data_IF_293119565922
#
_entry.id   IF_293119565922
#
_cell.length_a   1.000
_cell.length_b   1.000
_cell.length_c   1.000
_cell.angle_alpha   90.00
_cell.angle_beta   90.00
_cell.angle_gamma   90.00
#
_symmetry.space_group_name_H-M   'P 1'
#
loop_
_entity.id
_entity.type
_entity.pdbx_description
1 polymer ?
#
# COMPACT_ATOMS: atom_id res chain seq x y z
N UNK A 1 16.77 -15.43 12.16
CA UNK A 1 14.87 -14.46 11.64
C UNK A 1 15.63 -13.63 10.97
N UNK A 2 15.23 -13.67 9.31
CA UNK A 2 15.04 -12.82 8.61
C UNK A 2 14.63 -11.90 8.70
N UNK A 3 15.48 -10.52 8.81
CA UNK A 3 15.29 -9.16 8.54
C UNK A 3 14.18 -9.02 7.49
N UNK A 4 13.19 -8.73 8.03
CA UNK A 4 12.17 -8.11 6.75
C UNK A 4 12.96 -6.69 6.93
N UNK A 5 13.59 -6.39 5.76
CA UNK A 5 13.62 -4.98 5.47
C UNK A 5 12.70 -4.51 5.23
N UNK A 6 12.28 -3.18 5.69
CA UNK A 6 11.32 -2.41 5.61
C UNK A 6 10.74 -2.08 4.11
N UNK A 7 9.21 -2.04 3.67
CA UNK A 7 9.00 -1.95 2.53
C UNK A 7 8.56 -0.06 2.43
N UNK A 8 9.91 0.08 1.32
CA UNK A 8 9.26 1.43 1.28
C UNK A 8 8.96 2.18 0.47
N UNK A 9 9.38 1.39 -0.86
CA UNK A 9 8.30 2.16 -2.35
C UNK A 9 7.39 0.85 -3.29
N UNK A 10 6.32 1.53 -3.63
CA UNK A 10 5.00 0.70 -4.42
C UNK A 10 5.78 -0.61 -4.97
N UNK A 11 7.53 -0.83 -5.59
CA UNK A 11 7.98 -1.38 -6.31
C UNK A 11 8.06 -2.78 -5.25
N UNK A 12 8.93 -2.09 -4.08
CA UNK A 12 9.20 -3.03 -3.37
C UNK A 12 7.96 -3.65 -2.63
N UNK A 13 7.06 -2.99 -2.28
CA UNK A 13 5.34 -3.85 -2.00
C UNK A 13 5.24 -4.85 -3.42
N UNK A 14 5.42 -4.25 -4.53
CA UNK A 14 4.73 -5.77 -5.83
C UNK A 14 5.55 -6.65 -5.28
N UNK A 15 6.81 -6.43 -5.47
CA UNK A 15 8.34 -7.57 -5.46
C UNK A 15 8.54 -8.33 -4.10
N UNK A 16 7.63 -7.69 -3.14
CA UNK A 16 7.59 -8.18 -1.82
C UNK A 16 6.42 -9.60 -2.13
N UNK A 17 5.35 -9.13 -2.91
CA UNK A 17 4.51 -10.14 -3.16
C UNK A 17 4.44 -10.87 -3.91
N UNK A 18 5.66 -11.18 -4.90
CA UNK A 18 6.16 -12.41 -5.93
C UNK A 18 6.31 -13.71 -5.37
N UNK A 19 6.78 -15.19 -5.67
CA UNK A 19 6.46 -16.00 -4.74
C UNK A 19 6.29 -16.19 -3.54
N UNK A 20 5.23 -15.89 -3.33
CA UNK A 20 4.66 -16.32 -1.96
C UNK A 20 3.63 -17.64 -2.24
N UNK A 21 3.17 -18.04 -3.30
CA UNK A 21 3.13 -19.68 -3.38
C UNK A 21 1.57 -19.04 -2.84
N UNK A 22 1.07 -18.16 -3.04
CA UNK A 22 -0.57 -18.40 -2.41
C UNK A 22 -1.58 -18.72 -3.07
N UNK A 23 -2.50 -19.63 -2.39
CA UNK A 23 -3.65 -20.54 -3.02
C UNK A 23 -4.71 -19.36 -3.25
N UNK A 24 -4.64 -18.52 -4.34
CA UNK A 24 -5.56 -17.61 -4.93
C UNK A 24 -6.60 -18.46 -5.90
N UNK A 25 -7.60 -18.39 -6.18
CA UNK A 25 -8.52 -19.28 -7.14
C UNK A 25 -9.33 -18.40 -7.80
N UNK A 26 -9.41 -18.01 -8.81
CA UNK A 26 -9.83 -17.24 -9.49
C UNK A 26 -11.00 -18.13 -11.22
N UNK A 27 -12.03 -18.06 -10.61
CA UNK A 27 -13.07 -18.48 -11.68
C UNK A 27 -13.07 -20.02 -12.13
N UNK A 28 -12.62 -20.77 -10.95
CA UNK A 28 -12.63 -21.84 -10.46
C UNK A 28 -10.75 -22.38 -11.04
N UNK A 29 -9.95 -21.64 -11.39
CA UNK A 29 -8.67 -22.08 -11.95
C UNK A 29 -7.66 -21.49 -10.61
N UNK A 30 -6.50 -21.86 -10.74
CA UNK A 30 -5.38 -21.64 -9.51
C UNK A 30 -4.77 -20.34 -10.69
N UNK A 31 -4.60 -19.08 -9.56
CA UNK A 31 -3.41 -18.52 -10.14
C UNK A 31 -2.11 -18.86 -9.38
N UNK A 32 -1.14 -19.04 -9.98
CA UNK A 32 0.00 -19.57 -9.78
C UNK A 32 1.11 -18.13 -9.62
N UNK A 33 0.79 -16.82 -10.28
CA UNK A 33 1.35 -15.07 -9.68
C UNK A 33 0.12 -14.11 -10.02
N UNK A 34 -0.41 -14.13 -8.64
CA UNK A 34 -1.18 -13.14 -8.80
C UNK A 34 -0.95 -11.45 -9.06
N UNK A 35 0.34 -11.34 -8.87
CA UNK A 35 1.10 -10.23 -8.84
C UNK A 35 0.92 -9.84 -10.70
N UNK A 36 0.62 -10.92 -11.34
CA UNK A 36 0.78 -10.67 -12.87
C UNK A 36 -0.54 -10.42 -13.21
N UNK A 37 -1.33 -11.38 -12.21
CA UNK A 37 -2.75 -11.56 -13.22
C UNK A 37 -3.68 -10.55 -13.27
N UNK A 38 -4.34 -9.95 -14.57
CA UNK A 38 -4.77 -8.34 -15.23
C UNK A 38 -6.21 -8.03 -14.25
N UNK A 39 -6.78 -9.06 -13.99
CA UNK A 39 -7.74 -8.80 -12.88
C UNK A 39 -7.17 -7.90 -11.48
N UNK A 40 -6.29 -8.85 -11.06
CA UNK A 40 -5.52 -8.53 -9.34
C UNK A 40 -4.84 -7.41 -9.71
N UNK A 41 -3.83 -7.56 -10.49
CA UNK A 41 -3.01 -6.22 -10.58
C UNK A 41 -3.24 -4.72 -10.53
N UNK A 42 -4.82 -4.55 -11.04
CA UNK A 42 -4.95 -2.82 -10.48
C UNK A 42 -5.08 -2.92 -9.11
N UNK A 43 -5.57 -3.78 -8.34
CA UNK A 43 -5.62 -3.72 -6.85
C UNK A 43 -4.19 -3.55 -5.65
N UNK A 44 -3.10 -4.48 -6.79
CA UNK A 44 -2.00 -4.43 -6.31
C UNK A 44 -1.36 -3.12 -6.64
N UNK A 45 -1.75 -2.66 -7.44
CA UNK A 45 -0.94 -1.26 -7.96
C UNK A 45 -1.33 0.24 -6.65
N UNK A 46 -3.00 -0.28 -6.60
CA UNK A 46 -3.54 1.20 -5.81
C UNK A 46 -2.91 1.18 -4.69
N UNK A 47 -2.36 -0.23 -4.09
CA UNK A 47 -1.71 -0.31 -2.37
C UNK A 47 -0.71 -0.03 -2.73
N UNK A 48 0.06 -0.13 -3.98
CA UNK A 48 1.91 -0.28 -4.16
C UNK A 48 1.72 1.59 -4.26
N UNK A 49 0.62 2.27 -4.60
CA UNK A 49 0.64 3.79 -4.68
C UNK A 49 0.57 4.26 -3.30
N UNK A 50 0.25 3.22 -2.10
CA UNK A 50 -0.12 4.22 -0.88
C UNK A 50 1.79 4.26 -0.53
N UNK A 51 2.21 3.36 -0.52
CA UNK A 51 3.83 3.69 -0.43
C UNK A 51 4.20 4.66 -1.19
N UNK A 52 4.47 4.93 -2.48
CA UNK A 52 5.02 5.79 -3.43
C UNK A 52 4.41 7.22 -2.91
N UNK A 53 2.99 7.31 -3.01
CA UNK A 53 2.37 8.56 -1.84
C UNK A 53 3.20 9.12 -0.91
N UNK A 54 3.28 8.00 0.15
CA UNK A 54 4.28 8.12 1.74
C UNK A 54 5.86 8.77 1.17
N UNK A 55 6.37 8.29 -0.30
CA UNK A 55 7.78 8.96 -0.44
C UNK A 55 7.62 10.27 -1.07
N UNK A 56 6.53 10.70 -1.64
CA UNK A 56 5.81 11.93 -2.40
C UNK A 56 5.66 13.00 -1.67
N UNK A 57 4.88 12.63 -0.49
CA UNK A 57 3.95 13.55 0.39
C UNK A 57 3.91 12.86 1.61
N UNK A 58 5.13 12.70 2.31
CA UNK A 58 5.33 12.26 3.35
C UNK A 58 4.42 12.52 4.79
N UNK A 59 3.97 14.16 4.57
CA UNK A 59 2.90 14.98 5.73
C UNK A 59 1.59 14.12 5.80
N UNK A 60 1.41 13.49 4.32
CA UNK A 60 0.32 13.54 4.21
C UNK A 60 -0.04 12.09 4.32
N UNK A 61 0.95 11.40 3.63
CA UNK A 61 0.44 9.60 3.41
C UNK A 61 1.72 8.67 5.25
N UNK A 62 2.21 9.25 5.85
CA UNK A 62 3.21 9.11 6.74
C UNK A 62 2.24 9.75 8.14
N UNK A 63 2.52 8.90 9.41
CA UNK A 63 2.40 9.07 10.64
C UNK A 63 3.39 8.73 11.82
N UNK A 64 3.63 9.57 12.56
CA UNK A 64 4.71 8.92 13.84
C UNK A 64 3.94 8.36 14.68
N UNK A 65 3.98 6.86 14.79
CA UNK A 65 3.29 6.00 15.79
C UNK A 65 4.14 6.03 17.07
N UNK A 66 3.15 6.11 17.98
CA UNK A 66 3.44 6.13 18.98
C UNK A 66 4.04 4.90 19.93
N UNK A 67 4.04 4.06 19.61
CA UNK A 67 4.54 2.62 19.59
C UNK A 67 5.66 2.18 19.90
N UNK A 68 6.57 3.17 19.20
CA UNK A 68 7.62 3.04 18.48
C UNK A 68 8.44 4.12 18.18
N UNK A 69 7.91 5.33 18.09
CA UNK A 69 8.49 6.21 17.11
C UNK A 69 8.95 6.32 15.86
N UNK A 70 8.45 5.38 15.00
CA UNK A 70 8.83 5.27 14.01
C UNK A 70 7.59 6.09 12.98
N UNK A 71 8.17 6.34 12.06
CA UNK A 71 7.68 7.16 10.47
C UNK A 71 6.40 5.74 10.00
N UNK A 72 5.76 5.82 10.18
CA UNK A 72 4.69 4.85 9.18
C UNK A 72 3.93 5.08 8.47
N UNK A 73 3.70 4.30 7.63
CA UNK A 73 2.30 4.44 6.66
C UNK A 73 1.20 4.88 7.10
N UNK A 74 0.62 5.73 6.99
CA UNK A 74 -0.94 6.44 7.57
C UNK A 74 -1.71 5.46 7.31
N UNK A 75 -1.66 4.58 6.88
CA UNK A 75 -2.53 3.30 6.86
C UNK A 75 -2.52 2.32 7.64
N UNK A 76 -1.10 2.03 8.29
CA UNK A 76 -1.05 1.36 9.49
C UNK A 76 -0.65 1.83 10.77
N UNK A 77 -0.68 3.51 10.73
CA UNK A 77 -1.02 3.95 11.97
C UNK A 77 -2.49 4.07 12.85
N UNK A 78 -1.69 4.07 14.11
CA UNK A 78 -3.02 3.60 15.36
C UNK A 78 -3.49 5.37 15.08
N UNK A 79 -5.43 5.52 14.84
CA UNK A 79 -5.21 6.75 14.75
C UNK A 79 -6.08 7.13 16.67
N UNK A 80 -4.57 7.90 16.81
CA UNK A 80 -4.73 8.68 17.71
C UNK A 80 -6.03 10.29 18.72
N UNK A 81 -6.08 10.72 17.12
CA UNK A 81 -6.12 11.97 17.29
C UNK A 81 -8.15 12.43 16.44
N UNK A 82 -8.58 13.57 16.35
CA UNK A 82 -8.98 13.57 15.30
C UNK A 82 -8.49 14.14 13.68
N UNK A 83 -7.71 14.57 14.04
CA UNK A 83 -6.48 14.94 13.34
C UNK A 83 -6.47 13.87 12.26
N UNK A 84 -5.84 12.71 12.93
CA UNK A 84 -5.39 11.62 11.93
C UNK A 84 -6.78 11.21 10.79
N UNK A 85 -8.00 11.21 11.83
CA UNK A 85 -8.90 10.86 11.14
C UNK A 85 -8.84 11.50 9.17
N UNK A 86 -8.87 12.45 9.98
CA UNK A 86 -9.11 14.19 8.68
C UNK A 86 -7.79 13.88 7.66
N UNK A 87 -6.85 13.91 8.28
CA UNK A 87 -5.46 13.09 7.36
C UNK A 87 -5.55 12.16 6.53
N UNK A 88 -6.40 11.05 7.18
CA UNK A 88 -6.41 9.56 6.49
C UNK A 88 -7.50 10.01 5.32
N UNK A 89 -8.36 10.76 5.15
CA UNK A 89 -9.52 11.07 4.43
C UNK A 89 -9.06 11.76 3.44
N UNK A 90 -7.93 12.89 4.12
CA UNK A 90 -7.17 13.56 2.54
C UNK A 90 -6.20 13.06 1.73
N UNK A 91 -5.38 11.81 2.39
CA UNK A 91 -4.64 10.80 1.84
C UNK A 91 -5.54 9.92 0.80
N UNK A 92 -6.83 9.68 1.33
CA UNK A 92 -7.83 8.39 0.29
C UNK A 92 -8.28 9.09 -0.86
N UNK A 93 -8.79 10.18 -0.41
CA UNK A 93 -8.83 11.37 -1.99
C UNK A 93 -7.77 11.72 -3.00
N UNK A 94 -6.53 12.20 -2.42
CA UNK A 94 -5.69 12.14 -3.16
C UNK A 94 -5.17 11.11 -4.13
N UNK A 95 -5.48 9.81 -3.31
CA UNK A 95 -4.42 8.40 -3.74
C UNK A 95 -5.88 8.13 -4.66
N UNK A 96 -6.99 8.33 -4.60
CA UNK A 96 -8.43 7.87 -6.06
C UNK A 96 -8.09 8.94 -6.95
N UNK A 97 -7.95 10.34 -6.80
CA UNK A 97 -7.66 11.21 -7.87
C UNK A 97 -6.59 11.02 -8.84
N UNK A 98 -5.27 10.66 -7.95
CA UNK A 98 -4.39 10.04 -8.61
C UNK A 98 -4.23 8.34 -9.34
N UNK A 99 -4.86 8.08 -9.09
CA UNK A 99 -5.81 6.69 -9.37
C UNK A 99 -6.27 6.71 -11.21
N UNK A 100 -7.19 7.75 -11.05
CA UNK A 100 -7.66 7.97 -12.03
C UNK A 100 -7.18 8.32 -13.61
N UNK A 101 -6.15 9.57 -12.84
CA UNK A 101 -4.42 9.85 -13.87
C UNK A 101 -4.01 8.82 -14.77
N UNK A 102 -3.87 8.04 -13.50
CA UNK A 102 -3.08 6.86 -14.30
C UNK A 102 -3.71 5.18 -15.07
N UNK A 103 -5.06 5.75 -15.63
CA UNK A 103 -5.62 4.82 -15.32
C UNK A 103 -6.02 4.73 -17.25
N UNK A 104 -5.60 6.16 -17.83
CA UNK A 104 -5.27 6.32 -19.13
C UNK A 104 -4.28 6.69 -19.64
#
# INVERSE_FOLDING_TARGET
MSEKSSIQSGNEYIDSLRGKNLKVFYRGERITEPVDHPVIRPSINAVARTFDLALENPKLASATSSLNGQSVNRFLHITESREDVVMQNKMQRRQTTCHHLHLH
#
